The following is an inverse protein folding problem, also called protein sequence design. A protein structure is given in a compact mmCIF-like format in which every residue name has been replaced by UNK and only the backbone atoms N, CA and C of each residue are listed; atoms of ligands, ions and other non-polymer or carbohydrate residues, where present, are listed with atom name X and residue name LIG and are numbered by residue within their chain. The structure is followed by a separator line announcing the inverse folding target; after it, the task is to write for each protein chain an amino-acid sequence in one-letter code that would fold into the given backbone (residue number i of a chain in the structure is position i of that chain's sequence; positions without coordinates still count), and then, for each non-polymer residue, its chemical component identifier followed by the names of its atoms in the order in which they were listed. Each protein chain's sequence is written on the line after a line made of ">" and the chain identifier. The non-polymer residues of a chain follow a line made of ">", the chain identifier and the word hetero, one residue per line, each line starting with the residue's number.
data_IF_945954454106
#
_entry.id   IF_945954454106
#
_cell.length_a   1.000
_cell.length_b   1.000
_cell.length_c   1.000
_cell.angle_alpha   90.00
_cell.angle_beta   90.00
_cell.angle_gamma   90.00
#
_symmetry.space_group_name_H-M   'P 1'
#
loop_
_entity.id
_entity.type
_entity.pdbx_description
1 polymer ?
#
# COMPACT_ATOMS: atom_id res chain seq x y z
N UNK A 1 29.37 -45.45 22.51
CA UNK A 1 28.29 -46.71 22.67
C UNK A 1 27.37 -45.22 22.70
N UNK A 2 26.24 -45.16 22.18
CA UNK A 2 25.55 -44.16 22.18
C UNK A 2 24.05 -44.87 22.29
N UNK A 3 23.74 -44.25 23.41
CA UNK A 3 22.08 -44.23 24.00
C UNK A 3 21.46 -43.15 23.48
N UNK A 4 19.75 -43.49 23.38
CA UNK A 4 18.71 -42.66 23.42
C UNK A 4 18.36 -42.37 21.47
N UNK A 5 17.73 -43.22 21.15
CA UNK A 5 16.32 -42.91 20.28
C UNK A 5 15.40 -42.90 21.08
N UNK A 6 14.75 -41.30 21.65
CA UNK A 6 13.47 -41.16 21.15
C UNK A 6 13.29 -39.90 20.82
N UNK A 7 12.28 -39.79 19.92
CA UNK A 7 11.17 -38.91 19.93
C UNK A 7 10.96 -38.07 20.78
N UNK A 8 10.74 -36.92 20.32
CA UNK A 8 9.88 -35.16 20.15
C UNK A 8 9.33 -34.92 18.62
N UNK A 9 8.31 -34.79 18.55
CA UNK A 9 7.57 -33.81 17.44
C UNK A 9 7.03 -33.15 18.07
N UNK A 10 7.48 -31.57 18.05
CA UNK A 10 7.13 -30.50 18.22
C UNK A 10 7.07 -29.40 17.45
N UNK A 11 6.08 -28.37 16.72
CA UNK A 11 6.54 -27.40 16.30
C UNK A 11 7.38 -26.13 16.70
N UNK A 12 8.28 -25.79 16.28
CA UNK A 12 8.78 -24.26 16.56
C UNK A 12 8.69 -24.05 15.40
N UNK A 13 8.23 -23.17 15.19
CA UNK A 13 8.29 -21.86 13.63
C UNK A 13 9.62 -21.04 14.18
N UNK A 14 10.06 -21.30 13.58
CA UNK A 14 11.74 -20.89 13.48
C UNK A 14 11.63 -19.33 12.48
N UNK A 15 10.98 -18.27 12.49
CA UNK A 15 10.87 -16.77 12.06
C UNK A 15 12.74 -16.76 11.59
N UNK A 16 13.26 -16.84 11.35
CA UNK A 16 14.36 -16.30 10.58
C UNK A 16 14.98 -16.32 9.35
N UNK A 17 14.69 -15.43 8.56
CA UNK A 17 15.42 -14.66 7.21
C UNK A 17 15.47 -13.20 8.00
N UNK A 18 16.63 -12.77 8.07
CA UNK A 18 17.16 -11.97 8.14
C UNK A 18 17.37 -11.25 6.95
N UNK A 19 16.27 -9.71 7.22
CA UNK A 19 16.63 -9.05 6.09
C UNK A 19 17.42 -8.18 5.81
N UNK A 20 18.63 -8.93 5.67
CA UNK A 20 20.51 -7.90 5.28
C UNK A 20 20.00 -6.83 4.28
N UNK A 21 19.71 -5.64 4.86
CA UNK A 21 18.99 -4.38 3.49
C UNK A 21 20.87 -4.37 3.26
N UNK A 22 21.12 -4.61 1.68
CA UNK A 22 21.90 -4.29 0.28
C UNK A 22 20.42 -3.34 -0.10
N UNK A 23 20.79 -1.98 0.63
CA UNK A 23 20.29 -1.07 -0.26
C UNK A 23 20.78 -1.05 -1.96
N UNK A 24 20.03 -2.11 -2.84
CA UNK A 24 19.78 -2.11 -4.20
C UNK A 24 19.20 -0.85 -4.37
N UNK A 25 20.41 0.44 -4.34
CA UNK A 25 20.26 1.39 -5.16
C UNK A 25 20.13 1.31 -6.66
N UNK A 26 18.95 0.32 -7.17
CA UNK A 26 18.34 0.08 -9.16
C UNK A 26 17.95 1.64 -8.77
N UNK A 27 18.91 2.55 -9.70
CA UNK A 27 18.81 3.91 -10.39
C UNK A 27 17.63 3.40 -11.56
N UNK A 28 16.52 3.88 -10.69
CA UNK A 28 15.07 4.06 -11.29
C UNK A 28 14.87 5.59 -11.80
N UNK A 29 15.93 6.46 -11.45
CA UNK A 29 15.90 8.29 -11.99
C UNK A 29 15.85 8.48 -13.03
N UNK A 30 16.14 7.59 -13.86
CA UNK A 30 16.90 8.10 -15.37
C UNK A 30 15.23 7.92 -16.15
N UNK A 31 14.48 6.69 -16.04
CA UNK A 31 13.72 6.33 -16.99
C UNK A 31 12.29 6.87 -16.80
N UNK A 32 12.13 7.03 -15.22
CA UNK A 32 10.96 7.15 -14.32
C UNK A 32 10.46 8.60 -14.62
N UNK A 33 11.08 9.36 -15.20
CA UNK A 33 10.54 10.88 -14.54
C UNK A 33 9.98 11.95 -15.01
N UNK A 34 9.08 11.08 -16.31
CA UNK A 34 8.52 11.97 -17.43
C UNK A 34 6.50 11.20 -17.68
N UNK A 35 6.37 10.21 -16.94
CA UNK A 35 4.78 9.80 -16.90
C UNK A 35 4.11 9.73 -15.40
N UNK A 36 3.56 10.89 -14.99
CA UNK A 36 2.59 11.13 -13.88
C UNK A 36 1.55 10.38 -13.74
N UNK A 37 1.25 9.21 -14.29
CA UNK A 37 0.39 8.24 -14.37
C UNK A 37 0.34 7.51 -15.92
N UNK A 38 -0.05 5.77 -15.99
CA UNK A 38 -0.28 5.41 -16.78
C UNK A 38 -1.92 5.94 -18.05
N UNK A 39 -2.53 6.33 -17.00
CA UNK A 39 -3.87 7.01 -17.49
C UNK A 39 -3.99 8.27 -17.96
N UNK A 40 -5.02 8.81 -18.54
CA UNK A 40 -5.18 10.12 -19.04
C UNK A 40 -6.03 10.77 -18.39
N UNK A 41 -5.88 11.96 -17.76
CA UNK A 41 -6.29 12.77 -16.77
C UNK A 41 -8.04 12.51 -16.99
N UNK A 42 -8.64 12.34 -18.13
CA UNK A 42 -10.17 11.78 -18.05
C UNK A 42 -10.30 10.15 -17.53
N UNK A 43 -9.34 9.69 -17.76
CA UNK A 43 -8.64 8.46 -17.67
C UNK A 43 -9.44 8.01 -15.98
N UNK A 44 -8.05 9.02 -15.45
CA UNK A 44 -8.13 8.87 -14.16
C UNK A 44 -9.57 9.58 -13.82
N UNK A 45 -9.59 10.13 -13.83
CA UNK A 45 -11.53 10.67 -13.68
C UNK A 45 -12.77 9.80 -13.42
N UNK A 46 -11.96 8.87 -14.36
CA UNK A 46 -13.67 8.23 -14.35
C UNK A 46 -13.47 7.03 -13.81
N UNK A 47 -12.19 6.27 -13.52
CA UNK A 47 -11.75 5.01 -12.99
C UNK A 47 -11.85 5.77 -11.37
N UNK A 48 -11.54 7.03 -10.83
CA UNK A 48 -11.84 7.12 -9.06
C UNK A 48 -13.05 7.69 -9.53
N UNK A 49 -14.31 8.03 -10.13
CA UNK A 49 -15.81 8.03 -9.52
C UNK A 49 -16.21 6.15 -9.47
N UNK A 50 -15.61 5.31 -10.41
CA UNK A 50 -16.05 3.73 -10.88
C UNK A 50 -15.40 3.54 -9.22
N UNK A 51 -14.27 3.94 -8.88
CA UNK A 51 -13.63 3.09 -7.00
C UNK A 51 -14.53 3.87 -6.22
N UNK A 52 -14.88 4.81 -6.34
CA UNK A 52 -16.47 5.38 -4.91
C UNK A 52 -17.63 4.72 -5.27
N UNK A 53 -18.11 4.20 -6.42
CA UNK A 53 -19.47 3.61 -6.51
C UNK A 53 -19.37 2.20 -6.19
N UNK A 54 -18.02 1.78 -5.33
CA UNK A 54 -17.82 0.34 -4.93
C UNK A 54 -18.74 0.10 -3.77
N UNK A 55 -19.27 -0.81 -3.72
CA UNK A 55 -19.97 -0.92 -2.31
C UNK A 55 -19.53 -2.32 -1.73
N UNK A 56 -18.90 -3.58 -2.20
CA UNK A 56 -18.81 -4.60 -1.98
C UNK A 56 -17.40 -4.68 -2.65
N UNK A 57 -16.31 -5.75 -1.71
CA UNK A 57 -15.24 -6.54 -2.48
C UNK A 57 -15.27 -7.27 -3.62
N UNK A 58 -16.39 -7.61 -3.98
CA UNK A 58 -16.76 -8.50 -5.08
C UNK A 58 -15.96 -7.56 -6.25
N UNK A 59 -17.16 -6.27 -6.64
CA UNK A 59 -16.72 -5.03 -7.19
C UNK A 59 -15.57 -4.67 -7.29
N UNK A 60 -14.83 -4.63 -6.04
CA UNK A 60 -13.48 -3.90 -5.97
C UNK A 60 -12.24 -5.18 -6.81
N UNK A 61 -12.25 -6.27 -6.70
CA UNK A 61 -11.41 -7.54 -7.16
C UNK A 61 -11.77 -7.08 -8.66
N UNK A 62 -13.26 -6.87 -9.32
CA UNK A 62 -13.60 -6.88 -10.58
C UNK A 62 -12.84 -5.12 -10.88
N UNK A 63 -13.05 -4.10 -10.39
CA UNK A 63 -12.65 -2.76 -10.47
C UNK A 63 -11.28 -3.20 -10.62
N UNK A 64 -10.17 -3.33 -9.94
CA UNK A 64 -8.81 -3.94 -10.01
C UNK A 64 -8.36 -4.76 -10.74
N UNK A 65 -9.06 -5.48 -11.32
CA UNK A 65 -9.06 -6.45 -12.34
C UNK A 65 -9.03 -5.81 -14.15
N UNK A 66 -9.76 -4.70 -14.24
CA UNK A 66 -10.57 -3.63 -15.29
C UNK A 66 -9.53 -2.68 -15.13
N UNK A 67 -8.54 -2.26 -14.05
CA UNK A 67 -7.27 -1.26 -13.94
C UNK A 67 -6.43 -1.52 -14.64
N UNK A 68 -5.60 -3.17 -13.85
CA UNK A 68 -5.03 -3.38 -14.67
C UNK A 68 -4.41 -3.87 -16.17
N UNK A 69 -5.70 -4.20 -16.23
CA UNK A 69 -6.26 -4.49 -18.09
C UNK A 69 -5.99 -3.23 -18.94
N UNK A 70 -6.23 -2.23 -18.13
CA UNK A 70 -6.35 -1.06 -18.85
C UNK A 70 -4.42 -0.41 -18.83
N UNK A 71 -3.89 -0.87 -18.43
CA UNK A 71 -2.54 -0.24 -18.01
C UNK A 71 -1.47 -0.81 -19.25
N UNK A 72 -2.41 -1.44 -20.29
CA UNK A 72 -1.75 -2.09 -21.25
C UNK A 72 -2.33 -3.04 -22.06
N UNK A 73 -2.15 -2.71 -23.38
CA UNK A 73 -3.09 -3.63 -24.40
C UNK A 73 -1.96 -4.64 -24.58
N UNK A 74 -1.64 -5.78 -24.23
CA UNK A 74 -0.52 -6.77 -24.03
C UNK A 74 -0.63 -7.35 -22.48
N UNK A 75 -0.75 -7.02 -21.85
CA UNK A 75 -0.75 -7.49 -20.03
C UNK A 75 -1.78 -8.54 -19.76
N UNK A 76 -2.83 -9.35 -20.42
CA UNK A 76 -4.11 -9.87 -20.66
C UNK A 76 -3.50 -11.01 -20.01
N UNK A 77 -2.08 -11.65 -20.44
CA UNK A 77 -1.49 -12.79 -19.54
C UNK A 77 -1.11 -12.44 -18.23
N UNK A 78 -0.87 -11.47 -18.55
CA UNK A 78 0.16 -11.05 -16.82
C UNK A 78 -1.29 -11.36 -15.57
N UNK A 79 -2.20 -10.37 -15.93
CA UNK A 79 -3.57 -11.09 -14.61
C UNK A 79 -3.64 -12.34 -14.63
N UNK A 80 -3.68 -13.08 -15.59
CA UNK A 80 -3.68 -14.79 -14.70
C UNK A 80 -2.37 -15.27 -14.16
N UNK A 81 -1.52 -14.36 -14.32
CA UNK A 81 -0.28 -15.10 -14.15
C UNK A 81 -0.35 -15.07 -12.15
N UNK A 82 1.10 -15.44 -11.90
CA UNK A 82 1.00 -15.25 -10.52
C UNK A 82 1.31 -13.82 -10.06
N UNK A 83 2.16 -13.27 -10.92
CA UNK A 83 2.53 -11.92 -10.95
C UNK A 83 1.13 -10.90 -10.88
N UNK A 84 0.40 -10.91 -11.49
CA UNK A 84 -1.17 -10.47 -11.57
C UNK A 84 -2.24 -10.81 -10.21
N UNK A 85 -1.86 -12.09 -9.47
CA UNK A 85 -2.50 -12.19 -8.71
C UNK A 85 -1.93 -11.71 -7.45
N UNK A 86 -0.73 -11.85 -7.30
CA UNK A 86 -0.15 -10.65 -6.02
C UNK A 86 -0.07 -9.55 -6.32
N UNK A 87 -0.40 -8.61 -7.50
CA UNK A 87 -0.36 -7.34 -7.43
C UNK A 87 -1.60 -6.92 -7.15
N UNK A 88 -2.54 -8.03 -7.14
CA UNK A 88 -4.36 -7.53 -6.99
C UNK A 88 -4.34 -7.76 -5.59
N UNK A 89 -3.63 -9.04 -5.00
CA UNK A 89 -3.61 -8.91 -3.55
C UNK A 89 -3.57 -7.34 -2.58
N UNK A 90 -2.03 -7.25 -3.39
CA UNK A 90 -1.54 -6.12 -2.85
C UNK A 90 -2.55 -4.76 -3.12
N UNK A 91 -2.81 -4.50 -3.87
CA UNK A 91 -3.48 -3.19 -4.53
C UNK A 91 -4.82 -3.36 -3.73
N UNK A 92 -5.66 -4.65 -3.25
CA UNK A 92 -6.73 -4.65 -2.66
C UNK A 92 -6.53 -4.53 -1.27
N UNK A 93 -5.27 -4.57 -0.63
CA UNK A 93 -4.96 -4.46 0.97
C UNK A 93 -4.81 -3.07 1.00
N UNK A 94 -4.50 -2.41 0.32
CA UNK A 94 -4.49 -1.00 -0.07
C UNK A 94 -5.58 -0.16 -0.06
N UNK A 95 -6.61 -0.49 -1.20
CA UNK A 95 -7.97 -0.47 -0.96
C UNK A 95 -8.61 -0.54 0.40
N UNK A 96 -8.70 -1.68 1.00
CA UNK A 96 -9.25 -2.01 1.97
C UNK A 96 -8.81 -1.12 3.00
N UNK A 97 -7.47 -0.38 3.10
CA UNK A 97 -7.28 0.90 3.92
C UNK A 97 -7.38 2.38 4.22
N UNK A 98 -7.40 2.38 2.56
CA UNK A 98 -8.13 3.66 1.81
C UNK A 98 -9.47 4.20 1.92
N UNK A 99 -10.25 2.58 1.51
CA UNK A 99 -11.53 3.05 0.94
C UNK A 99 -12.59 2.98 2.26
N UNK A 100 -12.07 3.11 3.50
CA UNK A 100 -13.38 2.96 4.55
C UNK A 100 -12.85 4.71 5.11
N UNK A 101 -12.04 5.37 4.64
CA UNK A 101 -11.93 6.67 4.77
C UNK A 101 -12.50 7.39 3.58
N UNK A 102 -12.75 6.51 2.09
CA UNK A 102 -13.51 7.11 1.45
C UNK A 102 -14.79 7.22 0.94
N UNK A 103 -15.54 7.46 2.24
CA UNK A 103 -17.56 7.25 2.59
C UNK A 103 -17.69 6.54 2.42
N UNK A 104 -16.92 5.47 1.65
CA UNK A 104 -18.07 4.24 0.52
C UNK A 104 -18.57 3.44 1.89
N UNK A 105 -19.21 2.44 1.74
CA UNK A 105 -20.39 2.01 2.79
C UNK A 105 -19.74 0.44 2.46
N UNK A 106 -19.09 0.06 3.36
CA UNK A 106 -18.32 -0.72 3.19
C UNK A 106 -18.88 -1.69 4.83
N UNK A 107 -20.34 -1.59 4.63
CA UNK A 107 -21.02 -1.92 5.96
C UNK A 107 -22.08 -0.70 6.27
N UNK A 108 -23.15 -0.63 5.34
CA UNK A 108 -23.87 0.96 6.02
C UNK A 108 -24.07 0.59 7.45
N UNK A 109 -23.94 2.15 8.27
CA UNK A 109 -24.97 2.05 9.15
C UNK A 109 -24.49 3.38 9.92
N UNK A 110 -23.11 4.56 9.67
CA UNK A 110 -23.41 5.80 10.11
C UNK A 110 -23.20 7.09 8.89
N UNK A 111 -24.52 7.42 8.57
CA UNK A 111 -24.69 8.61 8.18
C UNK A 111 -25.64 9.50 8.61
N UNK A 112 -25.01 9.54 10.21
CA UNK A 112 -25.69 11.27 11.31
C UNK A 112 -24.36 11.35 11.86
N UNK A 113 -24.77 12.80 12.37
CA UNK A 113 -23.66 13.41 13.54
C UNK A 113 -22.46 12.88 13.94
N UNK A 114 -22.66 11.38 14.26
CA UNK A 114 -21.76 10.57 14.79
C UNK A 114 -21.10 9.81 13.48
N UNK A 115 -21.64 9.90 12.84
CA UNK A 115 -20.46 9.41 11.27
C UNK A 115 -20.22 10.46 10.68
N UNK A 116 -20.22 11.76 10.88
CA UNK A 116 -19.44 13.24 10.42
C UNK A 116 -18.21 12.92 11.27
N UNK A 117 -18.07 12.92 13.10
CA UNK A 117 -16.75 11.91 13.99
C UNK A 117 -16.52 11.75 13.56
N UNK A 118 -16.39 10.29 12.97
CA UNK A 118 -15.81 9.11 12.57
C UNK A 118 -15.33 9.33 11.15
N UNK A 119 -15.99 9.92 10.53
CA UNK A 119 -15.26 10.36 8.68
C UNK A 119 -14.27 11.29 8.60
N UNK A 120 -14.23 11.96 9.60
CA UNK A 120 -13.23 13.23 9.84
C UNK A 120 -12.05 12.73 10.28
N UNK A 121 -11.88 11.59 11.35
CA UNK A 121 -10.88 11.61 12.28
C UNK A 121 -10.42 10.28 10.64
N UNK A 122 -11.05 9.36 10.25
CA UNK A 122 -10.71 8.66 8.80
C UNK A 122 -10.35 9.44 7.77
N UNK A 123 -10.85 10.48 7.35
CA UNK A 123 -10.32 11.31 6.30
C UNK A 123 -8.75 11.76 6.34
N UNK A 124 -8.39 12.47 7.72
CA UNK A 124 -7.43 12.90 8.08
C UNK A 124 -6.19 11.69 8.09
N UNK A 125 -6.08 10.61 8.40
CA UNK A 125 -5.43 9.16 8.05
C UNK A 125 -5.45 8.99 6.47
N UNK A 126 -6.40 9.16 5.74
CA UNK A 126 -5.69 9.19 4.50
C UNK A 126 -5.39 10.10 3.33
N UNK A 127 -5.31 11.31 4.02
CA UNK A 127 -4.99 12.39 3.80
C UNK A 127 -3.34 12.33 3.85
N UNK A 128 -3.36 12.04 5.16
CA UNK A 128 -1.38 11.61 5.86
C UNK A 128 -1.19 10.58 5.07
N UNK A 129 -1.70 9.65 4.11
CA UNK A 129 -1.71 8.33 3.85
C UNK A 129 -0.83 8.44 2.42
N UNK A 130 -1.97 9.30 1.95
CA UNK A 130 -1.12 9.54 0.60
C UNK A 130 -1.08 11.00 0.40
N UNK A 131 -0.24 11.63 1.52
CA UNK A 131 0.40 12.37 1.28
C UNK A 131 -0.31 14.23 0.66
N UNK A 132 -1.36 13.89 0.98
CA UNK A 132 -2.51 14.60 -0.28
C UNK A 132 -3.54 15.79 1.23
N UNK A 133 -3.23 17.34 0.95
CA UNK A 133 -3.69 18.60 1.61
C UNK A 133 -5.19 18.81 1.55
N UNK A 134 -5.88 17.80 2.29
CA UNK A 134 -7.15 17.49 2.70
C UNK A 134 -7.97 18.75 3.19
N UNK A 135 -7.33 19.51 3.91
CA UNK A 135 -7.71 20.46 4.78
C UNK A 135 -8.25 21.67 3.97
N UNK A 136 -9.91 21.96 4.12
CA UNK A 136 -10.71 22.80 3.51
C UNK A 136 -11.60 22.66 2.27
N UNK A 137 -11.38 21.25 1.86
CA UNK A 137 -12.25 20.25 1.23
C UNK A 137 -13.81 20.03 1.53
N UNK A 138 -14.57 19.90 0.62
CA UNK A 138 -15.89 19.41 1.02
C UNK A 138 -15.30 17.85 1.20
N UNK A 139 -16.35 16.96 1.93
CA UNK A 139 -15.88 15.77 2.39
C UNK A 139 -16.00 14.61 0.74
N UNK A 140 -16.54 14.94 -0.45
CA UNK A 140 -16.89 14.46 -1.37
C UNK A 140 -15.61 14.87 -2.38
N UNK A 141 -15.08 16.03 -2.38
CA UNK A 141 -14.04 16.56 -3.17
C UNK A 141 -12.45 15.97 -2.05
N UNK A 142 -12.90 15.96 -0.81
CA UNK A 142 -11.72 14.69 -0.30
C UNK A 142 -11.48 13.34 -0.69
N UNK A 143 -12.84 12.81 -1.01
CA UNK A 143 -12.90 11.47 -1.52
C UNK A 143 -12.50 10.98 -2.94
N UNK A 144 -12.61 11.76 -3.67
CA UNK A 144 -12.41 12.23 -5.27
C UNK A 144 -10.88 12.32 -5.14
N UNK A 145 -9.69 13.43 -4.73
CA UNK A 145 -8.30 13.61 -4.38
C UNK A 145 -7.99 11.65 -4.11
N UNK A 146 -8.59 11.22 -2.85
CA UNK A 146 -7.92 10.45 -2.19
C UNK A 146 -8.26 8.65 -3.28
N UNK A 147 -9.59 8.64 -4.09
CA UNK A 147 -9.65 7.83 -5.06
C UNK A 147 -8.61 8.15 -6.37
N UNK A 148 -8.61 9.55 -6.44
CA UNK A 148 -7.41 9.73 -7.96
C UNK A 148 -6.41 9.30 -7.52
N UNK A 149 -5.81 9.37 -6.19
CA UNK A 149 -4.32 9.26 -5.80
C UNK A 149 -4.63 7.77 -5.91
N UNK A 150 -5.17 7.04 -5.67
CA UNK A 150 -5.31 5.67 -5.31
C UNK A 150 -5.02 5.04 -6.92
N UNK A 151 -5.81 5.51 -7.61
CA UNK A 151 -5.88 5.21 -9.40
C UNK A 151 -4.60 5.65 -9.73
N UNK A 152 -3.66 6.44 -10.12
CA UNK A 152 -2.87 6.55 -10.00
C UNK A 152 -1.79 5.54 -9.62
N UNK A 153 -1.57 5.90 -8.10
CA UNK A 153 -0.69 4.46 -7.42
C UNK A 153 -0.94 2.76 -8.10
N UNK A 154 -2.10 2.32 -8.35
CA UNK A 154 -2.40 1.38 -8.97
C UNK A 154 -1.91 0.88 -10.18
N UNK A 155 -2.53 2.03 -11.06
CA UNK A 155 -1.81 2.00 -12.43
C UNK A 155 -0.32 2.22 -12.27
N UNK A 156 0.28 3.10 -12.09
CA UNK A 156 1.95 3.21 -11.77
C UNK A 156 2.30 1.68 -11.67
N UNK A 157 1.55 0.91 -10.25
CA UNK A 157 2.42 -0.39 -9.89
C UNK A 157 2.16 -1.13 -10.69
N UNK A 158 0.87 -1.50 -11.59
CA UNK A 158 0.96 -1.81 -12.63
C UNK A 158 1.71 -2.11 -13.97
N UNK A 159 1.76 -0.96 -14.32
CA UNK A 159 2.93 -0.63 -15.36
C UNK A 159 3.95 -1.14 -14.88
N UNK A 160 4.84 -0.59 -14.04
CA UNK A 160 5.90 -0.95 -13.49
C UNK A 160 6.28 -2.64 -13.35
N UNK A 161 5.20 -3.20 -13.00
CA UNK A 161 4.77 -4.59 -12.95
C UNK A 161 5.38 -5.38 -14.95
N UNK A 162 4.56 -4.77 -15.02
CA UNK A 162 4.13 -5.17 -16.62
C UNK A 162 5.60 -4.86 -17.74
N UNK A 163 6.21 -3.88 -17.23
CA UNK A 163 7.46 -3.80 -17.58
C UNK A 163 8.87 -4.20 -17.51
N UNK A 164 8.85 -4.97 -16.16
CA UNK A 164 9.80 -5.31 -15.37
C UNK A 164 10.44 -7.06 -16.09
N UNK A 165 11.36 -7.04 -16.04
CA UNK A 165 12.06 -8.33 -16.27
C UNK A 165 11.54 -10.04 -16.29
N UNK A 166 11.23 -10.54 -17.37
CA UNK A 166 10.88 -11.67 -16.94
C UNK A 166 11.67 -12.87 -15.76
N UNK A 167 12.85 -12.57 -15.88
CA UNK A 167 13.78 -13.64 -14.64
C UNK A 167 13.80 -12.99 -13.13
N UNK A 168 12.67 -12.86 -12.55
CA UNK A 168 12.77 -12.21 -11.48
C UNK A 168 11.60 -12.71 -10.56
N UNK A 169 12.00 -13.22 -9.49
CA UNK A 169 10.51 -13.49 -8.38
C UNK A 169 9.43 -12.88 -8.84
N UNK A 170 8.05 -13.35 -8.95
CA UNK A 170 6.80 -12.82 -9.03
C UNK A 170 6.66 -12.28 -7.43
N UNK A 171 6.91 -12.17 -6.09
CA UNK A 171 6.96 -11.50 -5.41
C UNK A 171 8.04 -10.26 -4.66
N UNK A 172 8.75 -10.52 -5.66
CA UNK A 172 10.12 -9.58 -5.62
C UNK A 172 9.60 -8.54 -6.90
N UNK A 173 9.09 -8.87 -7.59
CA UNK A 173 8.81 -7.97 -9.06
C UNK A 173 7.51 -7.23 -8.00
N UNK A 174 6.45 -7.56 -8.25
CA UNK A 174 5.29 -7.31 -7.22
C UNK A 174 5.85 -6.05 -6.24
N UNK A 175 6.64 -6.60 -5.17
CA UNK A 175 7.19 -5.66 -4.10
C UNK A 175 7.66 -4.70 -4.51
N UNK A 176 8.63 -4.48 -5.55
CA UNK A 176 9.47 -3.32 -5.90
C UNK A 176 8.54 -2.03 -6.85
N UNK A 177 7.43 -2.99 -7.80
CA UNK A 177 6.88 -2.19 -8.74
C UNK A 177 5.49 -1.47 -7.69
N UNK A 178 5.28 -1.98 -6.56
CA UNK A 178 4.72 -1.20 -5.56
C UNK A 178 4.44 -0.45 -4.43
N UNK A 179 6.31 -0.69 -4.27
CA UNK A 179 7.49 0.33 -3.37
C UNK A 179 7.62 1.40 -4.59
N UNK A 180 8.11 1.74 -5.55
CA UNK A 180 8.04 2.50 -6.54
C UNK A 180 6.51 3.04 -6.70
N UNK A 181 5.67 2.82 -7.17
CA UNK A 181 4.27 3.45 -6.90
C UNK A 181 4.02 4.46 -5.92
N UNK A 182 4.66 3.96 -4.72
CA UNK A 182 3.94 4.07 -3.26
C UNK A 182 4.75 4.87 -2.68
N UNK A 183 6.14 5.38 -3.19
CA UNK A 183 7.12 6.62 -3.14
C UNK A 183 6.36 7.90 -3.61
N UNK A 184 5.89 7.98 -5.19
CA UNK A 184 5.05 8.86 -5.85
C UNK A 184 3.65 9.29 -5.69
N UNK A 185 2.62 7.99 -5.10
CA UNK A 185 1.49 8.74 -5.11
C UNK A 185 0.63 8.42 -3.61
N UNK A 186 1.40 7.55 -2.98
CA UNK A 186 1.23 6.98 -1.55
C UNK A 186 2.61 7.05 -0.63
N UNK A 187 2.99 8.47 -0.52
CA UNK A 187 3.95 8.54 0.36
C UNK A 187 4.23 8.21 2.10
N UNK A 188 3.12 8.45 2.43
CA UNK A 188 2.95 7.90 3.98
C UNK A 188 2.24 6.19 4.05
N UNK A 189 1.97 5.63 2.53
CA UNK A 189 1.78 4.26 2.84
C UNK A 189 3.39 3.74 3.02
N UNK A 190 4.22 3.75 2.77
CA UNK A 190 5.71 3.47 3.15
C UNK A 190 5.63 3.97 4.67
N UNK A 191 5.26 4.91 5.15
CA UNK A 191 5.46 4.49 6.57
C UNK A 191 4.58 3.86 7.48
N UNK A 192 3.28 3.98 6.89
CA UNK A 192 2.75 2.55 7.55
C UNK A 192 2.64 1.03 7.19
N UNK A 193 3.56 0.95 6.36
CA UNK A 193 3.56 -0.45 6.33
C UNK A 193 5.72 -0.88 6.35
N UNK A 194 5.37 0.26 7.02
CA UNK A 194 7.16 -0.16 7.90
C UNK A 194 7.43 0.29 9.37
N UNK A 195 6.73 -1.45 9.90
CA UNK A 195 6.81 -1.86 11.50
C UNK A 195 8.08 -0.54 12.10
N UNK A 196 9.53 -0.39 11.45
CA UNK A 196 10.55 0.22 11.92
C UNK A 196 10.63 1.66 11.53
N UNK A 197 10.19 2.44 11.09
CA UNK A 197 9.98 4.07 11.14
C UNK A 197 9.17 4.68 12.23
N UNK A 198 8.20 3.87 13.31
CA UNK A 198 7.82 4.39 14.04
C UNK A 198 8.12 3.85 15.31
N UNK A 199 9.04 3.30 15.26
CA UNK A 199 10.47 2.91 15.83
C UNK A 199 11.37 4.24 16.46
N UNK A 200 10.76 5.46 16.45
CA UNK A 200 11.40 6.00 16.58
C UNK A 200 12.48 6.04 17.94
N UNK A 201 14.23 5.80 17.98
CA UNK A 201 15.20 5.24 18.70
C UNK A 201 14.55 5.83 20.27
N UNK A 202 13.71 4.43 20.54
CA UNK A 202 13.52 4.71 21.49
C UNK A 202 14.44 4.74 23.13
N UNK A 203 14.72 5.56 23.87
CA UNK A 203 15.70 5.35 24.66
C UNK A 203 15.37 5.17 25.88
N UNK A 204 15.66 4.40 26.60
CA UNK A 204 15.78 4.57 28.31
C UNK A 204 15.80 5.36 28.88
N UNK A 205 15.10 6.45 29.59
CA UNK A 205 15.68 7.60 30.48
C UNK A 205 15.78 6.87 32.27
N UNK A 206 16.97 6.74 32.18
CA UNK A 206 17.21 6.25 34.02
C UNK A 206 17.62 8.08 34.82
N UNK A 207 17.01 8.40 36.31
CA UNK A 207 17.54 9.07 36.47
C UNK A 207 18.45 8.37 37.73
N UNK A 208 19.41 8.72 37.92
CA UNK A 208 20.05 8.48 38.65
C UNK A 208 20.80 9.67 39.70
N UNK A 209 19.85 10.37 40.60
CA UNK A 209 20.12 11.24 41.65
C UNK A 209 20.48 12.67 40.71
N UNK A 210 21.65 13.08 40.13
CA UNK A 210 22.22 14.71 39.73
C UNK A 210 22.21 14.26 38.11
N UNK A 211 22.56 12.99 37.54
CA UNK A 211 22.49 12.43 36.60
C UNK A 211 21.64 12.01 35.65
N UNK A 212 20.81 11.94 34.41
CA UNK A 212 20.13 11.29 33.58
C UNK A 212 21.40 10.24 32.64
N UNK A 213 20.23 8.88 32.55
CA UNK A 213 21.75 7.93 31.87
C UNK A 213 20.68 7.65 30.51
N UNK A 214 21.21 7.91 29.33
CA UNK A 214 19.73 7.41 27.89
C UNK A 214 20.75 5.84 27.81
N UNK A 215 19.88 5.00 27.69
CA UNK A 215 20.47 3.99 27.09
C UNK A 215 19.56 3.96 25.44
N UNK A 216 20.21 3.34 25.06
CA UNK A 216 19.40 2.84 23.23
C UNK A 216 19.32 4.27 22.43
N UNK A 217 20.64 5.49 22.48
CA UNK A 217 20.61 6.19 21.86
C UNK A 217 21.90 5.89 20.49
#
# INVERSE_FOLDING_TARGET
>A
MHDFDRTQLELEFESEGEFEGEGFEFDFGEFGDQMESPFSETEEMELASQLLEITDEAELDQFLGRLIRRVGRGIGKIIRSPVGRILGRVLKGVARRALPVLGGAVGGYFGGPMGAAVGSRLATGAGRLFGLELEGLSLEDQEFEVARRFVRFAGTAARNVAVAPPNIDPQTTVRRAALDAAKRHVPGLITALSPLAAGGRSGKWIRRGRRIILLGV
#
